data_IF_966629002824
#
_entry.id   IF_966629002824
#
_cell.length_a   1.000
_cell.length_b   1.000
_cell.length_c   1.000
_cell.angle_alpha   90.00
_cell.angle_beta   90.00
_cell.angle_gamma   90.00
#
_symmetry.space_group_name_H-M   'P 1'
#
loop_
_entity.id
_entity.type
_entity.pdbx_description
1 polymer ?
#
# COMPACT_ATOMS: atom_id res chain seq x y z
N UNK A 1 6.02 -19.90 12.83
CA UNK A 1 6.22 -19.19 10.78
C UNK A 1 6.21 -18.24 11.15
N UNK A 2 7.22 -17.42 10.22
CA UNK A 2 8.09 -16.23 10.42
C UNK A 2 6.91 -15.31 10.23
N UNK A 3 6.72 -14.11 10.56
CA UNK A 3 5.85 -13.48 9.95
C UNK A 3 6.26 -12.43 8.98
N UNK A 4 5.84 -12.44 7.72
CA UNK A 4 5.90 -11.97 6.30
C UNK A 4 5.76 -10.49 6.24
N UNK A 5 6.85 -10.09 6.65
CA UNK A 5 5.92 -8.15 7.03
C UNK A 5 5.46 -7.58 5.19
N UNK A 6 5.09 -8.40 4.43
CA UNK A 6 4.75 -7.39 3.16
C UNK A 6 3.55 -8.37 2.58
N UNK A 7 3.05 -7.79 2.40
CA UNK A 7 1.75 -8.15 1.61
C UNK A 7 1.52 -9.00 0.75
N UNK A 8 0.30 -9.73 0.21
CA UNK A 8 0.81 -10.74 -0.49
C UNK A 8 0.11 -10.17 -1.62
N UNK A 9 0.93 -10.18 -2.89
CA UNK A 9 1.40 -9.59 -3.54
C UNK A 9 0.70 -11.16 -5.02
N UNK A 10 -0.64 -10.68 -5.63
CA UNK A 10 -1.22 -11.44 -6.34
C UNK A 10 -1.19 -11.54 -7.68
N UNK A 11 -0.06 -10.98 -8.09
CA UNK A 11 0.32 -10.79 -9.46
C UNK A 11 1.73 -12.52 -9.88
N UNK A 12 2.00 -12.47 -10.74
CA UNK A 12 2.23 -13.46 -11.49
C UNK A 12 2.82 -14.72 -10.34
N UNK A 13 2.60 -16.09 -10.17
CA UNK A 13 3.06 -17.03 -9.72
C UNK A 13 4.29 -17.25 -9.90
N UNK A 14 5.77 -16.82 -8.90
CA UNK A 14 7.00 -17.41 -9.44
C UNK A 14 7.63 -18.50 -8.82
N UNK A 15 8.66 -18.98 -8.66
CA UNK A 15 9.36 -19.49 -7.91
C UNK A 15 10.41 -19.26 -7.46
N UNK A 16 11.06 -18.10 -7.96
CA UNK A 16 11.84 -17.47 -7.28
C UNK A 16 11.80 -15.70 -7.69
N UNK A 17 12.20 -15.35 -6.78
CA UNK A 17 12.41 -13.78 -6.84
C UNK A 17 13.22 -12.99 -6.49
N UNK A 18 14.13 -12.82 -7.11
CA UNK A 18 15.97 -12.14 -6.92
C UNK A 18 16.11 -10.68 -7.71
N UNK A 19 17.25 -9.83 -7.30
CA UNK A 19 17.77 -8.87 -7.95
C UNK A 19 19.13 -9.20 -8.38
N UNK A 20 18.97 -9.59 -9.66
CA UNK A 20 20.49 -9.99 -10.29
C UNK A 20 20.95 -8.88 -11.64
N UNK A 21 21.48 -8.73 -12.25
CA UNK A 21 22.18 -7.39 -13.20
C UNK A 21 21.85 -8.43 -14.29
N UNK A 22 21.18 -7.58 -15.54
CA UNK A 22 21.04 -7.32 -16.45
C UNK A 22 21.94 -7.48 -17.42
N UNK A 23 21.55 -7.54 -19.14
CA UNK A 23 22.95 -7.90 -20.15
C UNK A 23 23.79 -6.12 -19.88
N UNK A 24 23.35 -5.23 -19.59
CA UNK A 24 23.89 -4.01 -19.07
C UNK A 24 24.80 -3.96 -17.59
N UNK A 25 24.87 -5.10 -16.97
CA UNK A 25 25.14 -4.99 -15.82
C UNK A 25 24.52 -4.12 -14.69
N UNK A 26 23.24 -3.60 -14.98
CA UNK A 26 22.28 -2.93 -14.16
C UNK A 26 21.46 -3.62 -12.88
N UNK A 27 21.31 -3.44 -11.98
CA UNK A 27 20.67 -3.90 -11.07
C UNK A 27 19.24 -4.02 -11.29
N UNK A 28 18.78 -5.35 -11.47
CA UNK A 28 17.25 -4.76 -11.75
C UNK A 28 16.43 -6.66 -11.39
N UNK A 29 15.13 -6.31 -10.74
CA UNK A 29 14.25 -7.73 -10.16
C UNK A 29 14.08 -8.20 -11.22
N UNK A 30 13.70 -9.55 -11.30
CA UNK A 30 13.86 -10.42 -12.01
C UNK A 30 12.98 -11.54 -11.14
N UNK A 31 12.16 -11.86 -11.93
CA UNK A 31 11.06 -13.64 -11.68
C UNK A 31 11.51 -14.28 -12.29
N UNK A 32 11.73 -15.55 -11.79
CA UNK A 32 11.32 -17.10 -12.50
C UNK A 32 10.03 -17.88 -12.24
N UNK A 33 9.67 -18.10 -13.32
CA UNK A 33 8.00 -19.09 -13.88
C UNK A 33 7.99 -20.12 -13.97
N UNK A 34 7.55 -21.11 -13.81
CA UNK A 34 7.44 -22.62 -14.23
C UNK A 34 7.45 -22.69 -15.75
N UNK A 35 7.34 -22.24 -16.59
CA UNK A 35 7.46 -21.84 -18.08
C UNK A 35 8.67 -22.34 -18.43
N UNK A 36 9.67 -21.93 -17.48
CA UNK A 36 11.29 -21.87 -17.58
C UNK A 36 11.77 -20.23 -18.29
N UNK A 37 10.95 -19.73 -18.16
CA UNK A 37 11.45 -17.79 -18.52
C UNK A 37 11.84 -17.16 -17.35
N UNK A 38 12.50 -16.47 -17.13
CA UNK A 38 12.86 -14.85 -16.57
C UNK A 38 12.50 -13.86 -16.79
N UNK A 39 11.41 -12.85 -16.22
CA UNK A 39 11.01 -11.81 -16.30
C UNK A 39 11.22 -10.66 -16.01
N UNK A 40 11.68 -9.72 -16.66
CA UNK A 40 12.59 -8.55 -16.02
C UNK A 40 11.49 -7.61 -15.61
N UNK A 41 11.33 -6.95 -14.29
CA UNK A 41 10.30 -5.92 -13.98
C UNK A 41 10.89 -4.48 -13.52
N UNK A 42 12.34 -4.63 -14.49
CA UNK A 42 12.97 -3.42 -14.30
C UNK A 42 13.58 -3.05 -12.75
N UNK A 43 14.72 -1.82 -12.74
CA UNK A 43 15.28 -1.47 -12.20
C UNK A 43 14.90 -0.99 -10.66
N UNK A 44 15.15 -1.14 -9.28
CA UNK A 44 14.82 -0.51 -8.21
C UNK A 44 14.25 0.68 -8.02
N UNK A 45 15.10 1.67 -8.24
CA UNK A 45 15.11 2.99 -8.69
C UNK A 45 14.22 3.41 -10.57
N UNK A 46 14.37 2.37 -11.22
CA UNK A 46 14.52 2.48 -12.39
C UNK A 46 13.01 3.98 -12.94
N UNK A 47 12.79 3.70 -14.31
CA UNK A 47 11.53 4.24 -14.98
C UNK A 47 10.45 3.14 -14.86
N UNK A 48 9.32 3.63 -14.53
CA UNK A 48 7.56 3.09 -14.12
C UNK A 48 7.76 2.01 -15.02
N UNK A 49 7.34 1.01 -14.47
CA UNK A 49 6.85 -0.20 -15.21
C UNK A 49 5.31 -0.59 -15.30
N UNK A 50 4.78 -0.26 -16.56
CA UNK A 50 3.27 -0.86 -16.25
C UNK A 50 3.18 -2.68 -16.97
N UNK A 51 2.45 -3.30 -16.84
CA UNK A 51 2.41 -4.75 -17.26
C UNK A 51 2.35 -5.05 -18.70
N UNK A 52 3.36 -5.06 -19.44
CA UNK A 52 3.19 -5.47 -20.08
C UNK A 52 3.60 -6.86 -21.17
N UNK A 53 2.61 -7.78 -20.36
CA UNK A 53 2.94 -9.53 -20.81
C UNK A 53 2.33 -9.30 -22.33
N UNK A 54 1.54 -7.87 -23.10
CA UNK A 54 1.90 -7.65 -24.46
C UNK A 54 1.70 -6.60 -25.08
N UNK A 55 1.33 -5.33 -24.27
CA UNK A 55 1.52 -3.93 -24.80
C UNK A 55 1.51 -2.77 -24.45
N UNK A 56 1.99 -3.11 -22.93
CA UNK A 56 3.16 -1.92 -21.97
C UNK A 56 1.30 -0.58 -21.57
N UNK A 57 0.20 -1.47 -21.62
CA UNK A 57 -0.75 -0.38 -21.18
C UNK A 57 -1.50 -0.99 -19.96
N UNK A 58 -1.42 -2.13 -19.28
CA UNK A 58 -2.11 -2.52 -18.22
C UNK A 58 -1.50 -2.42 -16.79
N UNK A 59 -2.63 -1.28 -16.33
CA UNK A 59 -1.77 -1.31 -14.74
C UNK A 59 -1.86 -2.55 -13.65
N UNK A 60 -0.32 -2.72 -13.17
CA UNK A 60 0.02 -3.69 -12.47
C UNK A 60 -0.90 -3.56 -11.05
N UNK A 61 -1.96 -4.61 -10.74
CA UNK A 61 -2.53 -4.68 -9.28
C UNK A 61 -1.46 -4.62 -8.23
N UNK A 62 -1.49 -3.96 -7.14
CA UNK A 62 -0.68 -4.30 -5.82
C UNK A 62 -1.60 -4.49 -5.14
N UNK A 63 -1.76 -5.04 -4.52
CA UNK A 63 -2.76 -5.43 -3.28
C UNK A 63 -1.75 -5.99 -1.61
N UNK A 64 -1.71 -5.54 -0.60
CA UNK A 64 -1.64 -5.18 0.65
C UNK A 64 -2.75 -5.60 1.55
N UNK A 65 -2.20 -7.15 1.95
CA UNK A 65 -3.31 -7.54 2.73
C UNK A 65 -2.38 -7.83 4.26
N UNK A 66 -3.03 -7.08 5.07
CA UNK A 66 -2.83 -7.06 6.82
C UNK A 66 -2.95 -8.40 7.54
N UNK A 67 -1.78 -9.02 8.72
CA UNK A 67 -2.05 -9.56 9.08
C UNK A 67 -3.30 -9.39 9.86
N UNK A 68 -4.03 -10.24 10.82
CA UNK A 68 -4.99 -10.54 11.89
C UNK A 68 -4.53 -8.89 13.03
N UNK A 69 -5.20 -8.01 13.45
CA UNK A 69 -4.94 -7.24 14.40
C UNK A 69 -5.98 -7.32 15.19
N UNK A 70 -5.58 -7.58 16.52
CA UNK A 70 -6.79 -7.43 17.41
C UNK A 70 -5.72 -7.99 19.25
N UNK A 71 -5.67 -7.52 19.96
CA UNK A 71 -5.25 -7.65 21.71
C UNK A 71 -5.51 -8.48 22.22
N UNK A 72 -7.15 -9.12 22.32
CA UNK A 72 -8.01 -10.01 22.78
C UNK A 72 -9.23 -10.00 21.75
N UNK A 73 -9.01 -11.72 21.43
CA UNK A 73 -9.89 -12.12 20.90
C UNK A 73 -11.53 -12.51 21.59
N UNK A 74 -11.71 -11.76 22.95
CA UNK A 74 -13.14 -12.15 23.67
C UNK A 74 -13.52 -10.97 23.69
N UNK A 75 -13.06 -9.94 23.40
CA UNK A 75 -13.37 -8.43 23.74
C UNK A 75 -13.58 -7.59 22.04
N UNK A 76 -14.53 -7.64 22.25
CA UNK A 76 -15.43 -6.91 20.48
C UNK A 76 -14.91 -5.46 20.51
N UNK A 77 -14.39 -4.65 19.62
CA UNK A 77 -13.90 -3.59 19.33
C UNK A 77 -14.10 -2.78 18.64
N UNK A 78 -14.47 -1.34 18.03
CA UNK A 78 -14.69 -0.13 17.81
C UNK A 78 -13.40 -0.09 16.44
N UNK A 79 -13.46 -0.23 15.33
CA UNK A 79 -12.42 0.37 14.70
C UNK A 79 -12.37 1.44 14.16
N UNK A 80 -11.80 2.92 14.63
CA UNK A 80 -12.15 4.03 14.34
C UNK A 80 -11.15 4.99 13.68
N UNK A 81 -9.92 4.62 13.23
CA UNK A 81 -9.37 5.13 12.27
C UNK A 81 -8.46 4.56 12.04
N UNK A 82 -7.72 4.92 10.84
CA UNK A 82 -6.67 4.21 10.10
C UNK A 82 -5.70 5.27 9.38
N UNK A 83 -5.29 5.32 10.30
CA UNK A 83 -3.59 6.32 9.28
C UNK A 83 -2.53 5.24 8.63
N UNK A 84 -1.91 5.93 7.78
CA UNK A 84 -1.21 5.04 6.39
C UNK A 84 0.10 5.87 6.44
N UNK A 85 1.21 5.66 6.02
CA UNK A 85 2.30 5.98 5.73
C UNK A 85 2.80 5.37 3.98
N UNK A 86 2.86 6.11 3.73
CA UNK A 86 3.32 5.82 1.95
C UNK A 86 4.81 6.26 1.50
N UNK A 87 5.21 5.27 0.97
CA UNK A 87 6.44 6.20 -0.35
C UNK A 87 5.88 6.74 -1.82
N UNK A 88 6.21 8.38 -1.69
CA UNK A 88 4.91 8.28 -2.19
C UNK A 88 5.75 9.59 -3.25
N UNK A 89 6.35 8.26 -4.23
CA UNK A 89 7.82 9.30 -5.40
C UNK A 89 6.74 10.01 -6.24
N UNK A 90 5.27 9.42 -6.39
CA UNK A 90 4.23 9.64 -7.73
C UNK A 90 3.44 10.30 -6.76
N UNK A 91 2.22 10.76 -7.54
CA UNK A 91 0.51 10.60 -6.69
C UNK A 91 0.71 8.83 -6.82
N UNK A 92 -0.66 8.55 -6.26
CA UNK A 92 -1.27 7.18 -5.92
C UNK A 92 -2.34 7.31 -6.18
N UNK A 93 -3.17 7.32 -7.51
CA UNK A 93 -4.97 7.82 -8.00
C UNK A 93 -5.60 6.38 -7.18
N UNK A 94 -6.61 6.46 -7.29
CA UNK A 94 -7.26 4.80 -7.02
C UNK A 94 -7.05 4.29 -6.13
N UNK A 95 -6.22 4.29 -5.17
CA UNK A 95 -6.20 4.00 -4.09
C UNK A 95 -7.31 3.01 -3.27
N UNK A 96 -7.66 2.06 -3.23
CA UNK A 96 -9.16 1.41 -2.66
C UNK A 96 -8.35 0.43 -0.79
N UNK A 97 -9.57 1.33 -0.03
CA UNK A 97 -8.99 0.43 1.20
C UNK A 97 -9.98 -0.49 1.54
N UNK A 98 -9.96 -1.51 2.61
CA UNK A 98 -11.48 -1.95 3.11
C UNK A 98 -10.60 -2.73 4.37
N UNK A 99 -11.80 -3.11 5.33
CA UNK A 99 -11.08 -4.05 6.83
C UNK A 99 -11.96 -5.10 6.79
N UNK A 100 -11.40 -6.05 6.55
CA UNK A 100 -12.19 -7.36 7.21
C UNK A 100 -12.52 -7.15 9.08
N UNK A 101 -13.50 -8.22 9.36
CA UNK A 101 -13.28 -8.21 10.92
C UNK A 101 -14.25 -9.67 11.28
N UNK A 102 -14.20 -10.10 12.12
CA UNK A 102 -14.99 -11.25 11.76
C UNK A 102 -16.52 -11.11 11.74
N UNK A 103 -17.52 -9.76 11.47
CA UNK A 103 -18.71 -9.33 11.76
C UNK A 103 -19.27 -8.65 10.27
N UNK A 104 -18.32 -8.40 9.93
CA UNK A 104 -18.66 -8.13 8.10
C UNK A 104 -16.67 -7.65 7.45
N UNK A 105 -17.31 -7.46 6.05
CA UNK A 105 -16.08 -7.23 5.80
C UNK A 105 -16.90 -5.16 5.31
N UNK A 106 -15.75 -4.17 5.49
CA UNK A 106 -16.07 -2.79 5.16
C UNK A 106 -16.29 -2.82 3.43
N UNK A 107 -17.19 -2.15 3.12
CA UNK A 107 -17.15 -2.05 1.44
C UNK A 107 -15.86 -1.44 0.99
N UNK A 108 -15.34 -1.19 -0.09
CA UNK A 108 -14.21 -0.76 -0.34
C UNK A 108 -14.32 1.19 -0.60
N UNK A 109 -12.99 1.37 0.29
CA UNK A 109 -13.42 3.08 0.24
C UNK A 109 -12.23 3.57 -0.99
N UNK A 110 -12.33 4.28 -1.92
CA UNK A 110 -11.64 5.10 -2.58
C UNK A 110 -10.67 6.49 -2.23
N UNK A 111 -9.55 6.60 -2.11
CA UNK A 111 -8.67 7.64 -1.67
C UNK A 111 -7.47 8.14 -3.08
N UNK A 112 -6.77 8.74 -2.79
CA UNK A 112 -6.01 9.84 -3.24
C UNK A 112 -4.58 9.83 -2.43
N UNK A 113 -3.33 9.80 -2.55
CA UNK A 113 -2.23 10.14 -1.81
C UNK A 113 -1.76 11.13 -2.91
N UNK A 114 -1.46 12.28 -2.76
CA UNK A 114 -0.69 12.94 -3.92
C UNK A 114 1.18 13.34 -3.43
N UNK A 115 1.56 12.94 -4.29
CA UNK A 115 2.89 13.26 -4.11
C UNK A 115 3.28 14.76 -4.03
N UNK A 116 4.06 15.57 -3.49
CA UNK A 116 4.15 17.22 -4.34
C UNK A 116 4.95 17.75 -3.10
N UNK A 117 6.14 17.95 -3.29
CA UNK A 117 7.40 18.63 -2.95
C UNK A 117 7.80 19.59 -4.20
N UNK A 118 8.40 20.97 -4.64
CA UNK A 118 8.85 21.49 -5.08
C UNK A 118 10.12 21.48 -4.99
N UNK A 119 10.93 21.58 -5.86
CA UNK A 119 12.56 20.80 -6.10
C UNK A 119 13.07 22.72 -5.67
N UNK A 120 14.26 22.77 -4.77
CA UNK A 120 14.94 23.71 -4.77
C UNK A 120 15.48 24.30 -6.17
N UNK A 121 14.95 25.70 -5.98
CA UNK A 121 15.22 26.64 -7.62
C UNK A 121 14.12 26.61 -8.01
N UNK A 122 12.97 25.81 -8.12
CA UNK A 122 11.46 26.30 -9.24
C UNK A 122 10.31 26.79 -8.15
N UNK A 123 10.65 26.89 -7.04
CA UNK A 123 9.42 27.24 -6.25
C UNK A 123 9.57 28.83 -5.64
N UNK A 124 8.26 29.10 -5.86
CA UNK A 124 8.11 30.61 -5.72
C UNK A 124 7.76 30.82 -4.31
N UNK A 125 8.46 31.87 -3.72
CA UNK A 125 7.46 31.85 -2.41
C UNK A 125 6.80 32.49 -1.69
N UNK A 126 6.25 31.90 -1.03
CA UNK A 126 4.82 32.18 -0.50
C UNK A 126 3.74 31.49 -1.89
N UNK A 127 4.09 31.18 -2.50
CA UNK A 127 3.13 30.13 -3.58
C UNK A 127 2.95 28.83 -3.44
N UNK A 128 4.59 28.18 -3.22
CA UNK A 128 5.07 26.91 -3.37
C UNK A 128 5.47 26.17 -2.08
N UNK A 129 5.13 24.81 -1.60
CA UNK A 129 5.23 24.18 -0.58
C UNK A 129 6.78 23.92 -0.76
N UNK A 130 7.63 23.60 0.29
CA UNK A 130 9.12 23.46 -0.06
C UNK A 130 9.23 21.70 -0.34
N UNK A 131 9.90 21.38 -1.41
CA UNK A 131 10.85 20.31 -1.31
C UNK A 131 12.18 20.14 -0.59
N UNK A 132 11.51 19.01 0.62
CA UNK A 132 13.06 18.13 0.44
C UNK A 132 12.29 16.88 -0.23
N UNK A 133 12.66 15.99 -0.86
CA UNK A 133 12.22 14.74 -1.06
C UNK A 133 11.29 13.75 -0.27
N UNK A 134 10.27 14.63 0.71
CA UNK A 134 9.30 14.09 1.10
C UNK A 134 8.84 12.47 0.03
N UNK A 135 9.70 12.08 0.40
CA UNK A 135 9.37 10.87 0.16
C UNK A 135 8.00 10.12 0.83
N UNK A 136 8.17 10.94 1.75
CA UNK A 136 6.97 10.32 2.94
C UNK A 136 5.70 10.92 2.84
N UNK A 137 4.25 10.46 2.55
CA UNK A 137 3.24 10.50 2.66
C UNK A 137 2.13 10.23 3.34
N UNK A 138 1.38 10.91 4.15
CA UNK A 138 0.72 10.66 5.58
C UNK A 138 -0.66 10.68 4.74
N UNK A 139 -2.06 9.44 4.89
CA UNK A 139 -3.32 9.93 4.74
C UNK A 139 -4.20 9.37 6.22
N UNK A 140 -5.12 9.32 6.45
CA UNK A 140 -5.92 8.89 7.70
C UNK A 140 -7.54 8.85 6.73
N UNK A 141 -7.98 7.60 7.63
CA UNK A 141 -9.41 7.18 6.78
C UNK A 141 -10.07 7.15 8.39
N UNK A 142 -11.70 7.61 8.43
CA UNK A 142 -12.45 7.31 8.87
C UNK A 142 -12.85 5.94 9.00
N UNK A 143 -13.26 4.46 10.28
CA UNK A 143 -13.55 3.78 9.84
C UNK A 143 -14.91 3.65 10.71
N UNK A 144 -16.02 3.06 10.49
CA UNK A 144 -17.02 2.32 11.37
C UNK A 144 -17.27 1.20 10.97
N UNK A 145 -16.71 0.20 11.93
CA UNK A 145 -16.72 -1.23 11.51
C UNK A 145 -16.29 -1.59 12.97
N UNK A 146 -16.72 -2.57 13.39
CA UNK A 146 -16.74 -3.72 14.47
C UNK A 146 -16.12 -4.97 14.50
N UNK A 147 -15.56 -5.15 15.17
CA UNK A 147 -14.91 -6.91 15.79
C UNK A 147 -13.77 -7.55 16.37
N UNK A 148 -13.60 -7.86 16.86
CA UNK A 148 -13.07 -9.11 17.96
C UNK A 148 -11.29 -8.39 17.06
N UNK A 149 -11.55 -8.84 16.03
CA UNK A 149 -9.81 -8.68 15.49
C UNK A 149 -10.41 -7.56 13.87
N UNK A 150 -9.18 -7.03 13.63
CA UNK A 150 -9.30 -6.40 11.80
C UNK A 150 -8.64 -6.65 11.00
N UNK A 151 -8.37 -6.60 10.18
CA UNK A 151 -7.09 -7.37 8.40
C UNK A 151 -7.70 -6.10 7.71
N UNK A 152 -6.61 -4.88 7.80
CA UNK A 152 -6.95 -4.09 6.76
C UNK A 152 -6.41 -4.78 5.43
N UNK A 153 -7.02 -4.09 4.05
CA UNK A 153 -6.73 -4.29 2.98
C UNK A 153 -6.39 -3.32 2.24
N UNK A 154 -4.85 -3.08 1.17
CA UNK A 154 -4.87 -1.70 0.60
C UNK A 154 -4.90 -2.59 -0.68
N UNK A 155 -5.16 -1.69 -2.01
CA UNK A 155 -5.20 -2.15 -3.48
C UNK A 155 -4.88 -0.79 -3.73
N UNK A 156 -4.03 -0.84 -5.21
CA UNK A 156 -3.43 0.70 -5.79
C UNK A 156 -3.38 -0.38 -7.52
N UNK A 157 -4.10 0.44 -8.76
CA UNK A 157 -4.04 -0.31 -9.80
C UNK A 157 -4.24 0.87 -10.64
N UNK A 158 -3.66 1.43 -10.52
CA UNK A 158 -3.13 2.81 -11.81
C UNK A 158 -1.88 2.54 -12.52
N UNK A 159 -2.12 2.85 -14.06
CA UNK A 159 -0.50 3.05 -15.15
C UNK A 159 -0.23 4.23 -14.71
N UNK A 160 1.21 4.37 -15.07
CA UNK A 160 2.30 4.78 -14.82
C UNK A 160 2.08 5.38 -13.85
N UNK A 161 2.06 4.62 -12.10
CA UNK A 161 2.08 5.40 -10.82
C UNK A 161 2.67 4.39 -10.32
N UNK A 162 4.06 4.73 -9.41
CA UNK A 162 4.71 4.07 -8.21
C UNK A 162 3.48 3.58 -6.77
N UNK A 163 3.41 2.38 -6.83
CA UNK A 163 3.00 2.26 -5.34
C UNK A 163 4.41 2.23 -4.08
N UNK A 164 3.76 2.82 -2.90
CA UNK A 164 4.81 2.64 -2.36
C UNK A 164 4.21 2.83 -1.17
N UNK A 165 4.64 1.60 0.02
CA UNK A 165 3.55 1.64 1.28
C UNK A 165 4.72 1.22 2.52
N UNK A 166 4.78 2.22 3.36
CA UNK A 166 5.40 1.98 4.89
C UNK A 166 4.97 1.30 5.86
N UNK A 167 3.37 1.28 6.13
CA UNK A 167 3.21 1.11 7.19
C UNK A 167 1.68 1.47 6.92
N UNK A 168 1.27 0.62 8.39
CA UNK A 168 -0.09 1.61 8.70
C UNK A 168 -0.49 1.52 10.23
N UNK A 169 -1.26 2.14 10.91
CA UNK A 169 -1.87 2.03 12.44
C UNK A 169 -3.42 2.26 12.29
N UNK A 170 -4.07 1.06 13.34
CA UNK A 170 -5.34 1.36 13.27
C UNK A 170 -5.51 1.80 14.64
N UNK A 171 -6.54 2.80 14.96
CA UNK A 171 -7.06 2.91 16.11
C UNK A 171 -8.13 2.04 16.81
N UNK A 172 -8.61 1.66 17.62
CA UNK A 172 -9.89 0.81 17.76
C UNK A 172 -9.98 0.86 19.46
N UNK A 173 -11.01 1.03 19.52
CA UNK A 173 -11.39 1.31 21.55
C UNK A 173 -12.36 -0.05 21.99
N UNK A 174 -12.45 -0.34 23.12
CA UNK A 174 -13.45 -1.69 23.40
C UNK A 174 -14.49 -1.13 23.37
N UNK A 175 -15.47 -1.95 23.12
CA UNK A 175 -16.83 -2.10 23.05
C UNK A 175 -17.26 -2.13 24.32
N UNK A 176 -18.11 -1.11 24.36
CA UNK A 176 -18.26 -1.02 26.21
C UNK A 176 -19.24 0.05 26.43
N UNK A 177 -20.07 0.06 27.68
CA UNK A 177 -20.95 1.09 27.87
C UNK A 177 -20.71 2.56 27.50
N UNK A 178 -21.40 3.25 27.61
CA UNK A 178 -20.78 4.76 27.88
C UNK A 178 -21.32 4.80 29.23
N UNK A 179 -20.91 5.53 29.89
CA UNK A 179 -21.01 5.57 31.26
C UNK A 179 -22.28 7.14 30.94
N UNK A 180 -23.19 6.69 31.81
CA UNK A 180 -24.65 7.02 32.33
C UNK A 180 -24.62 8.26 32.41
N UNK A 181 -25.04 9.29 31.58
CA UNK A 181 -25.15 10.49 32.05
C UNK A 181 -25.86 10.60 32.98
N UNK A 182 -24.79 11.13 34.05
CA UNK A 182 -25.24 12.00 35.18
C UNK A 182 -26.84 13.12 34.98
#
# INVERSE_FOLDING_TARGET
>A
AVPVFAGLFRGYTFQSLDVVKNNTLVPTVIHGSTDGYLYEHGQPLGSIWDHALKSGTVAIEHVVVGTTLGHDIRINKIYDRLDLSFRAQSDMTGLTFSLATPNATTVSTSFTVVSGNAVWDDAIWDTNTWAVEGLEAHSTLGLNSDGRWARPKIVHQATGERFGLNGWQIGAYVDGDDPASK
#
